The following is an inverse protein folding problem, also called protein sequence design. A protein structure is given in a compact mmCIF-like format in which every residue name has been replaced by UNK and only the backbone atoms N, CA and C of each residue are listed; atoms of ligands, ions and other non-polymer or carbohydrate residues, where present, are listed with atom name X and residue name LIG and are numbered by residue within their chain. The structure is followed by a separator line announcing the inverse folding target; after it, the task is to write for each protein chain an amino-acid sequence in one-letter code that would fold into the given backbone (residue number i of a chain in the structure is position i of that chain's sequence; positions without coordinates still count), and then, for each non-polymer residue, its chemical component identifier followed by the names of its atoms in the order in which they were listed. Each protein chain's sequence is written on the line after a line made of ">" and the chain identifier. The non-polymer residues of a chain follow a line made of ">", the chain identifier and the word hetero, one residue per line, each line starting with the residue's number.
data_IF_804349592863
#
_entry.id   IF_804349592863
#
_cell.length_a   1.000
_cell.length_b   1.000
_cell.length_c   1.000
_cell.angle_alpha   90.00
_cell.angle_beta   90.00
_cell.angle_gamma   90.00
#
_symmetry.space_group_name_H-M   'P 1'
#
loop_
_entity.id
_entity.type
_entity.pdbx_description
1 polymer ?
#
# COMPACT_ATOMS: atom_id res chain seq x y z
N UNK A 1 32.60 -34.91 28.15
CA UNK A 1 31.38 -34.20 27.54
C UNK A 1 32.01 -32.75 27.27
N UNK A 2 32.20 -32.28 26.34
CA UNK A 2 32.26 -30.87 26.25
C UNK A 2 30.93 -30.15 25.68
N UNK A 3 30.70 -29.37 26.12
CA UNK A 3 29.20 -28.51 26.07
C UNK A 3 29.27 -27.84 24.57
N UNK A 4 28.51 -28.19 23.55
CA UNK A 4 29.06 -27.33 22.17
C UNK A 4 28.76 -25.93 22.55
N UNK A 5 29.17 -25.17 21.63
CA UNK A 5 29.52 -23.87 21.62
C UNK A 5 28.28 -23.36 21.42
N UNK A 6 27.69 -21.96 21.86
CA UNK A 6 26.64 -21.66 21.77
C UNK A 6 26.48 -20.81 20.24
N UNK A 7 25.58 -20.42 19.89
CA UNK A 7 25.75 -20.39 18.69
C UNK A 7 25.98 -18.43 18.74
N UNK A 8 26.92 -18.36 18.07
CA UNK A 8 27.29 -16.22 18.04
C UNK A 8 25.95 -15.96 17.39
N UNK A 9 25.67 -14.88 17.80
CA UNK A 9 24.19 -14.27 17.00
C UNK A 9 25.28 -13.53 16.32
N UNK A 10 25.20 -13.87 14.65
CA UNK A 10 25.27 -12.57 13.49
C UNK A 10 24.31 -11.95 13.76
N UNK A 11 24.96 -10.63 13.36
CA UNK A 11 24.84 -9.17 13.44
C UNK A 11 24.12 -9.11 12.06
N UNK A 12 23.22 -8.79 11.96
CA UNK A 12 22.68 -8.26 10.23
C UNK A 12 22.07 -8.70 9.52
N UNK A 13 21.18 -9.76 9.68
CA UNK A 13 19.55 -9.70 8.95
C UNK A 13 18.21 -9.47 9.75
N UNK A 14 17.86 -7.84 9.19
CA UNK A 14 16.83 -7.52 9.50
C UNK A 14 15.65 -8.60 9.32
N UNK A 15 14.51 -8.74 10.15
CA UNK A 15 13.40 -9.70 10.16
C UNK A 15 12.69 -9.11 9.30
N UNK A 16 12.36 -10.30 8.39
CA UNK A 16 11.24 -10.20 7.01
C UNK A 16 9.92 -9.13 7.57
N UNK A 17 9.44 -8.94 8.44
CA UNK A 17 8.43 -7.91 9.04
C UNK A 17 8.97 -6.36 9.59
N UNK A 18 10.08 -6.71 9.52
CA UNK A 18 11.35 -4.61 9.74
C UNK A 18 11.25 -4.17 8.27
N UNK A 19 11.77 -5.30 7.26
CA UNK A 19 12.27 -4.60 5.50
C UNK A 19 10.26 -4.46 5.58
N UNK A 20 9.61 -4.82 5.96
CA UNK A 20 8.29 -4.11 4.97
C UNK A 20 7.74 -3.05 5.89
N UNK A 21 8.53 -2.98 6.94
CA UNK A 21 8.13 -1.33 7.97
C UNK A 21 8.71 -0.05 6.97
N UNK A 22 10.24 -0.59 7.16
CA UNK A 22 11.09 0.29 6.67
C UNK A 22 10.53 0.88 4.63
N UNK A 23 10.30 -0.66 3.99
CA UNK A 23 10.05 -0.37 2.74
C UNK A 23 7.97 0.76 2.89
N UNK A 24 7.46 -0.05 3.39
CA UNK A 24 6.08 1.13 3.62
C UNK A 24 6.57 2.14 4.25
N UNK A 25 7.12 2.48 4.88
CA UNK A 25 7.46 3.98 5.35
C UNK A 25 7.73 4.74 4.45
N UNK A 26 9.09 4.08 3.86
CA UNK A 26 9.85 5.00 2.57
C UNK A 26 8.79 5.30 1.63
N UNK A 27 7.91 4.63 0.84
CA UNK A 27 7.18 4.43 -0.36
C UNK A 27 5.85 5.72 0.30
N UNK A 28 5.66 5.79 1.58
CA UNK A 28 4.78 6.68 2.10
C UNK A 28 5.53 8.63 2.05
N UNK A 29 6.16 8.48 2.75
CA UNK A 29 7.36 9.74 2.98
C UNK A 29 8.11 9.58 1.55
N UNK A 30 8.21 9.15 0.45
CA UNK A 30 8.45 9.57 -1.11
C UNK A 30 7.45 10.21 -1.58
N UNK A 31 5.98 9.26 -1.91
CA UNK A 31 4.65 9.57 -2.41
C UNK A 31 3.69 10.25 -1.66
N UNK A 32 4.17 11.19 -0.51
CA UNK A 32 3.63 12.21 0.42
C UNK A 32 3.60 13.42 -0.78
N UNK A 33 2.32 14.39 -1.09
CA UNK A 33 2.22 15.45 -1.42
C UNK A 33 3.19 16.67 -0.63
N UNK A 34 2.65 16.45 0.70
CA UNK A 34 3.31 17.71 1.46
C UNK A 34 4.56 17.21 2.26
N UNK A 35 5.44 16.32 1.55
CA UNK A 35 6.78 16.13 1.82
C UNK A 35 7.59 16.94 0.33
N UNK A 36 8.70 17.91 1.55
CA UNK A 36 9.36 19.18 1.05
C UNK A 36 10.00 18.77 -0.46
N UNK A 37 10.41 17.78 -0.47
CA UNK A 37 10.80 17.33 -1.75
C UNK A 37 10.04 17.21 -3.29
N UNK A 38 8.51 17.00 -2.39
CA UNK A 38 7.26 17.22 -3.43
C UNK A 38 6.74 18.40 -3.77
N UNK A 39 6.88 19.39 -2.71
CA UNK A 39 6.82 20.66 -3.33
C UNK A 39 7.83 21.55 -4.29
N UNK A 40 7.76 21.17 -5.53
CA UNK A 40 8.52 21.76 -6.78
C UNK A 40 7.55 22.54 -7.24
N UNK A 41 8.12 23.75 -8.28
CA UNK A 41 7.57 24.59 -8.68
C UNK A 41 7.48 23.68 -10.32
N UNK A 42 6.27 24.34 -11.25
CA UNK A 42 6.06 24.52 -12.36
C UNK A 42 7.26 23.64 -13.18
N UNK A 43 7.24 22.36 -13.66
CA UNK A 43 8.61 21.54 -14.59
C UNK A 43 9.59 20.91 -13.69
N UNK A 44 9.71 21.25 -12.31
CA UNK A 44 10.52 20.55 -11.62
C UNK A 44 10.39 19.21 -11.29
N UNK A 45 11.47 18.22 -10.85
CA UNK A 45 11.58 16.89 -11.03
C UNK A 45 10.89 16.42 -9.28
N UNK A 46 9.67 16.24 -9.27
CA UNK A 46 9.56 15.74 -7.59
C UNK A 46 10.86 14.61 -6.98
N UNK A 47 10.66 14.45 -5.77
CA UNK A 47 11.90 13.63 -4.96
C UNK A 47 10.65 12.00 -4.97
N UNK A 48 9.98 12.11 -5.27
CA UNK A 48 9.28 10.98 -5.54
C UNK A 48 9.54 10.34 -7.27
N UNK A 49 9.64 11.48 -8.49
CA UNK A 49 10.17 11.24 -9.71
C UNK A 49 11.44 10.95 -9.57
N UNK A 50 12.04 11.53 -8.94
CA UNK A 50 13.70 11.27 -8.70
C UNK A 50 14.08 10.19 -8.02
N UNK A 51 13.38 9.68 -7.39
CA UNK A 51 13.82 8.30 -6.81
C UNK A 51 13.45 7.31 -7.21
N UNK A 52 12.25 6.73 -8.24
CA UNK A 52 12.12 6.00 -9.08
C UNK A 52 12.83 6.17 -10.54
N UNK A 53 13.41 7.11 -11.10
CA UNK A 53 14.74 7.22 -11.66
C UNK A 53 15.76 7.07 -11.30
N UNK A 54 16.09 7.08 -9.77
CA UNK A 54 17.48 6.78 -9.76
C UNK A 54 17.80 5.54 -9.76
N UNK A 55 16.33 4.91 -8.53
CA UNK A 55 15.97 3.76 -8.26
C UNK A 55 16.16 2.26 -9.11
N UNK A 56 15.83 2.97 -10.52
CA UNK A 56 15.68 2.44 -12.10
C UNK A 56 16.68 2.00 -12.66
N UNK A 57 17.71 3.38 -12.55
CA UNK A 57 19.40 3.21 -12.82
C UNK A 57 19.99 2.46 -12.33
N UNK A 58 19.74 2.77 -10.74
CA UNK A 58 20.24 1.20 -10.08
C UNK A 58 20.11 -0.10 -9.96
N UNK A 59 19.36 -0.55 -10.29
CA UNK A 59 18.25 -1.66 -10.62
C UNK A 59 19.33 -2.37 -12.02
N UNK A 60 19.33 -1.18 -12.91
CA UNK A 60 20.09 -1.26 -14.60
C UNK A 60 21.22 -1.91 -14.19
N UNK A 61 21.89 -0.62 -13.52
CA UNK A 61 23.72 -1.00 -13.05
C UNK A 61 23.81 -1.99 -12.47
N UNK A 62 22.97 -2.85 -11.69
CA UNK A 62 23.75 -4.33 -10.73
C UNK A 62 23.49 -4.73 -11.76
N UNK A 63 21.81 -4.97 -12.66
CA UNK A 63 21.81 -6.47 -13.58
C UNK A 63 23.12 -6.22 -14.54
N UNK A 64 24.01 -5.30 -15.11
CA UNK A 64 24.71 -5.76 -15.92
C UNK A 64 26.12 -6.22 -15.44
N UNK A 65 26.48 -5.63 -13.86
CA UNK A 65 27.66 -6.02 -12.88
C UNK A 65 27.44 -7.08 -12.04
N UNK A 66 26.67 -7.46 -11.68
CA UNK A 66 26.34 -8.54 -10.65
C UNK A 66 26.51 -9.95 -11.20
N UNK A 67 26.96 -9.98 -12.44
CA UNK A 67 27.34 -11.34 -13.17
C UNK A 67 28.99 -11.34 -13.42
N UNK A 68 29.49 -10.80 -12.65
CA UNK A 68 31.29 -10.46 -13.16
C UNK A 68 31.80 -11.11 -11.33
N UNK A 69 30.62 -11.82 -10.58
CA UNK A 69 31.44 -12.37 -9.38
C UNK A 69 32.37 -11.64 -8.56
N UNK A 70 32.11 -10.43 -8.34
CA UNK A 70 32.70 -9.54 -7.30
C UNK A 70 32.00 -9.57 -6.30
N UNK A 71 32.80 -10.27 -5.12
CA UNK A 71 32.18 -10.54 -3.49
C UNK A 71 31.71 -9.07 -3.25
N UNK A 72 32.25 -8.02 -3.52
CA UNK A 72 31.65 -6.43 -2.83
C UNK A 72 30.75 -6.18 -3.54
N UNK A 73 30.51 -6.53 -4.75
CA UNK A 73 29.07 -6.09 -5.28
C UNK A 73 27.73 -7.21 -4.77
N UNK A 74 28.54 -8.33 -4.18
CA UNK A 74 26.95 -9.28 -4.04
C UNK A 74 26.70 -8.88 -1.91
N UNK A 75 27.95 -8.24 -1.22
CA UNK A 75 27.79 -7.34 0.01
C UNK A 75 26.82 -6.27 -0.26
N UNK A 76 26.24 -5.50 -1.51
CA UNK A 76 25.48 -4.91 -2.02
C UNK A 76 24.09 -5.39 -2.15
N UNK A 77 23.92 -6.32 -2.47
CA UNK A 77 22.43 -6.80 -2.84
C UNK A 77 21.36 -6.43 -2.15
N UNK A 78 21.37 -6.85 -0.55
CA UNK A 78 20.63 -6.16 0.35
C UNK A 78 19.64 -4.57 -0.39
N UNK A 79 20.80 -3.75 0.22
CA UNK A 79 20.61 -2.54 -0.62
C UNK A 79 19.87 -1.91 -1.43
N UNK A 80 20.35 -2.69 -2.54
CA UNK A 80 20.17 -2.47 -4.12
C UNK A 80 18.45 -3.28 -4.09
N UNK A 81 18.19 -4.81 -3.48
CA UNK A 81 17.11 -4.80 -3.33
C UNK A 81 15.70 -3.84 -2.46
N UNK A 82 15.84 -3.79 -1.52
CA UNK A 82 15.23 -2.75 -0.68
C UNK A 82 14.88 -1.56 -1.63
N UNK A 83 15.86 -0.59 -2.53
CA UNK A 83 15.28 0.46 -3.53
C UNK A 83 14.48 -0.25 -4.52
N UNK A 84 14.75 -1.33 -5.27
CA UNK A 84 14.18 -1.81 -5.87
C UNK A 84 12.90 -2.06 -5.38
N UNK A 85 12.79 -3.17 -3.83
CA UNK A 85 11.20 -2.98 -3.08
C UNK A 85 10.47 -2.10 -3.02
N UNK A 86 10.89 -0.57 -2.47
CA UNK A 86 10.45 0.47 -2.73
C UNK A 86 9.81 1.29 -4.00
N UNK A 87 10.78 1.02 -4.86
CA UNK A 87 10.02 1.46 -6.31
C UNK A 87 8.79 0.47 -6.67
N UNK A 88 8.93 -0.80 -6.42
CA UNK A 88 7.82 -1.78 -6.59
C UNK A 88 6.52 -1.18 -6.01
N UNK A 89 6.82 -0.79 -4.82
CA UNK A 89 5.41 -0.45 -3.57
C UNK A 89 4.96 1.04 -4.44
N UNK A 90 5.92 1.54 -4.46
CA UNK A 90 5.35 3.22 -5.12
C UNK A 90 4.23 2.82 -6.33
N UNK A 91 5.04 1.95 -7.24
CA UNK A 91 4.37 1.62 -8.81
C UNK A 91 2.95 0.83 -8.49
N UNK A 92 2.98 0.42 -7.27
CA UNK A 92 1.76 -0.85 -6.83
C UNK A 92 0.66 0.35 -6.34
N UNK A 93 0.87 1.33 -5.47
CA UNK A 93 0.30 1.84 -4.94
C UNK A 93 -0.24 2.90 -5.70
N UNK A 94 0.78 3.73 -6.69
CA UNK A 94 -0.23 4.61 -7.72
C UNK A 94 -0.68 3.82 -9.23
N UNK A 95 -0.95 2.75 -8.75
CA UNK A 95 -1.46 1.84 -9.92
C UNK A 95 -3.06 1.93 -9.35
N UNK A 96 -3.43 1.70 -7.81
CA UNK A 96 -4.48 1.19 -7.17
C UNK A 96 -4.83 2.36 -6.52
N UNK A 97 -3.82 4.03 -6.68
CA UNK A 97 -4.75 5.24 -6.73
C UNK A 97 -5.37 5.52 -7.89
N UNK A 98 -4.90 5.12 -8.65
CA UNK A 98 -5.42 5.92 -10.12
C UNK A 98 -6.55 5.29 -10.45
N UNK A 99 -7.03 3.57 -10.00
CA UNK A 99 -8.17 2.76 -10.21
C UNK A 99 -9.28 3.28 -9.46
N UNK A 100 -8.95 3.55 -8.13
CA UNK A 100 -9.40 4.25 -7.21
C UNK A 100 -10.30 5.23 -7.88
N UNK A 101 -9.89 6.15 -8.57
CA UNK A 101 -10.10 7.54 -9.16
C UNK A 101 -11.17 7.55 -10.39
N UNK A 102 -11.02 5.93 -10.88
CA UNK A 102 -11.84 5.61 -12.20
C UNK A 102 -10.69 6.13 -13.47
N UNK A 103 -9.14 6.25 -13.60
CA UNK A 103 -8.55 7.28 -14.39
C UNK A 103 -7.85 5.17 -14.77
N UNK A 104 -6.90 5.40 -16.37
CA UNK A 104 -6.60 4.33 -16.76
C UNK A 104 -5.38 4.36 -15.78
N UNK A 105 -5.19 3.12 -15.88
CA UNK A 105 -3.15 2.23 -15.53
C UNK A 105 -2.47 3.12 -16.13
N UNK A 106 -1.36 3.45 -16.71
CA UNK A 106 -0.40 3.39 -17.65
C UNK A 106 -0.33 2.66 -17.92
N UNK A 107 0.23 2.71 -19.22
CA UNK A 107 0.68 1.16 -19.98
C UNK A 107 1.90 0.77 -19.38
N UNK A 108 3.24 1.66 -19.28
CA UNK A 108 4.23 1.56 -18.94
C UNK A 108 4.00 1.32 -17.57
N UNK A 109 3.46 1.72 -16.64
CA UNK A 109 3.44 1.25 -14.90
C UNK A 109 2.67 -0.04 -15.33
N UNK A 110 1.70 -0.48 -16.41
CA UNK A 110 1.12 -2.14 -16.16
C UNK A 110 2.17 -2.62 -16.54
N UNK A 111 3.32 -2.61 -17.48
CA UNK A 111 4.23 -2.80 -17.97
C UNK A 111 5.57 -3.73 -17.11
N UNK A 112 5.71 -2.56 -16.19
CA UNK A 112 6.55 -2.06 -14.93
C UNK A 112 5.75 -3.48 -14.01
N UNK A 113 4.67 -3.14 -13.75
CA UNK A 113 4.22 -4.45 -12.49
C UNK A 113 4.16 -5.41 -13.20
N UNK A 114 3.76 -5.70 -14.73
CA UNK A 114 3.51 -6.83 -15.17
C UNK A 114 5.42 -8.00 -15.53
N UNK A 115 6.22 -7.00 -15.72
CA UNK A 115 7.57 -7.18 -15.06
C UNK A 115 8.24 -7.93 -13.51
N UNK A 116 7.80 -6.99 -12.84
CA UNK A 116 7.48 -7.09 -11.61
C UNK A 116 6.88 -8.75 -10.82
N UNK A 117 5.60 -8.63 -11.61
CA UNK A 117 5.23 -10.15 -11.14
C UNK A 117 5.82 -10.91 -11.57
N UNK A 118 6.26 -10.88 -12.90
CA UNK A 118 6.98 -12.46 -13.62
C UNK A 118 8.61 -12.35 -12.87
N UNK A 119 9.28 -11.49 -12.04
CA UNK A 119 10.40 -11.52 -11.47
C UNK A 119 9.70 -11.77 -9.55
N UNK A 120 8.38 -11.82 -9.35
CA UNK A 120 7.63 -11.96 -8.00
C UNK A 120 7.75 -13.80 -7.85
N UNK A 121 7.50 -14.00 -8.77
CA UNK A 121 7.25 -15.60 -9.95
C UNK A 121 8.56 -15.97 -9.51
N UNK A 122 9.60 -15.78 -9.35
CA UNK A 122 10.51 -16.25 -9.47
C UNK A 122 11.74 -16.47 -7.99
N UNK A 123 11.16 -15.41 -7.14
CA UNK A 123 11.25 -15.67 -5.42
C UNK A 123 9.87 -15.52 -4.52
N UNK A 124 10.07 -16.98 -4.33
CA UNK A 124 9.14 -17.34 -3.97
C UNK A 124 8.46 -16.62 -2.44
N UNK A 125 6.81 -16.21 -2.58
CA UNK A 125 6.50 -15.90 -1.37
C UNK A 125 6.12 -14.20 -1.47
N UNK A 126 4.71 -13.94 -2.39
CA UNK A 126 4.61 -12.36 -2.22
C UNK A 126 3.67 -12.66 -0.98
N UNK A 127 4.67 -11.82 -0.02
CA UNK A 127 4.10 -11.66 1.45
C UNK A 127 2.50 -11.02 1.72
N UNK A 128 1.39 -12.07 2.38
CA UNK A 128 0.50 -11.05 2.20
C UNK A 128 1.02 -10.26 4.10
N UNK A 129 0.44 -8.94 3.11
CA UNK A 129 0.60 -7.65 4.09
C UNK A 129 -0.18 -7.84 5.20
N UNK A 130 -2.02 -8.28 5.35
CA UNK A 130 -2.80 -8.99 6.32
C UNK A 130 -2.17 -9.54 7.26
N UNK A 131 -1.44 -11.12 6.80
CA UNK A 131 -0.84 -12.08 7.74
C UNK A 131 0.63 -11.24 8.28
N UNK A 132 1.08 -10.53 7.30
CA UNK A 132 1.98 -9.57 8.44
C UNK A 132 1.35 -8.43 9.24
N UNK A 133 0.67 -7.83 9.38
CA UNK A 133 -0.86 -6.91 9.75
C UNK A 133 -0.74 -7.53 11.42
N UNK A 134 -0.85 -9.23 11.52
CA UNK A 134 -1.64 -10.14 12.17
C UNK A 134 -2.88 -10.06 11.80
N UNK A 135 -2.85 -10.03 10.83
CA UNK A 135 -4.92 -9.77 10.40
C UNK A 135 -5.27 -11.39 9.54
N UNK A 136 -6.47 -11.78 9.94
CA UNK A 136 -7.03 -12.54 8.60
C UNK A 136 -7.47 -11.99 7.47
N UNK A 137 -7.21 -12.58 6.41
CA UNK A 137 -7.65 -12.11 5.19
C UNK A 137 -9.29 -11.47 4.93
N UNK A 138 -9.60 -10.26 5.53
CA UNK A 138 -10.74 -9.89 5.79
C UNK A 138 -11.94 -10.07 4.19
N UNK A 139 -13.29 -10.10 4.43
CA UNK A 139 -14.19 -9.38 4.04
C UNK A 139 -14.79 -7.93 4.73
N UNK A 140 -15.92 -7.13 4.15
CA UNK A 140 -15.68 -6.26 4.83
C UNK A 140 -16.99 -6.45 6.02
N UNK A 141 -17.48 -7.78 5.79
CA UNK A 141 -18.95 -8.40 6.39
C UNK A 141 -17.43 -8.85 7.80
N UNK A 142 -16.35 -9.16 7.91
CA UNK A 142 -15.80 -9.14 8.76
C UNK A 142 -14.98 -8.18 9.64
N UNK A 143 -15.47 -7.22 9.98
CA UNK A 143 -15.17 -5.98 10.32
C UNK A 143 -15.90 -6.22 11.37
N UNK A 144 -15.36 -7.07 12.33
CA UNK A 144 -15.93 -7.39 14.08
C UNK A 144 -15.73 -6.44 14.55
N UNK A 145 -16.26 -5.84 15.71
CA UNK A 145 -15.15 -4.99 16.86
C UNK A 145 -14.29 -6.20 17.41
N UNK A 146 -13.97 -7.11 17.12
CA UNK A 146 -12.41 -7.74 17.70
C UNK A 146 -11.49 -7.48 16.71
N UNK A 147 -11.94 -7.51 15.72
CA UNK A 147 -11.10 -7.09 14.40
C UNK A 147 -10.65 -5.62 14.25
N UNK A 148 -11.64 -4.68 14.52
CA UNK A 148 -11.06 -3.33 15.11
C UNK A 148 -9.88 -3.20 15.94
N UNK A 149 -10.63 -4.39 17.17
CA UNK A 149 -9.59 -3.96 18.25
C UNK A 149 -8.13 -4.25 18.43
N UNK A 150 -7.91 -5.77 17.17
CA UNK A 150 -7.20 -6.13 16.95
C UNK A 150 -6.26 -4.77 15.91
N UNK A 151 -6.87 -4.34 15.57
CA UNK A 151 -6.07 -3.42 14.49
C UNK A 151 -5.75 -1.96 14.87
N UNK A 152 -5.93 -1.69 16.18
CA UNK A 152 -6.22 -0.69 16.90
C UNK A 152 -4.74 -0.96 18.09
N UNK A 153 -4.58 -2.53 18.46
CA UNK A 153 -3.28 -3.04 19.07
C UNK A 153 -2.18 -3.37 18.30
N UNK A 154 -2.11 -2.92 16.60
CA UNK A 154 -1.46 -4.21 15.68
C UNK A 154 0.04 -3.77 16.68
N UNK A 155 1.11 -4.45 16.53
CA UNK A 155 2.19 -4.31 16.85
C UNK A 155 3.35 -3.25 16.32
N UNK A 156 2.35 -3.09 14.61
CA UNK A 156 3.20 -2.24 14.06
C UNK A 156 1.59 -1.29 13.39
N UNK A 157 1.54 -0.12 13.62
CA UNK A 157 0.50 0.86 13.55
C UNK A 157 0.42 1.05 12.04
N UNK A 158 1.45 1.03 11.26
CA UNK A 158 1.68 1.17 9.68
C UNK A 158 1.04 0.88 9.11
N UNK A 159 1.66 -0.48 8.92
CA UNK A 159 1.12 -1.97 8.68
C UNK A 159 -0.63 -1.82 8.97
N UNK A 160 -0.53 -2.11 9.72
CA UNK A 160 -1.84 -1.74 10.16
C UNK A 160 -3.19 -0.73 9.30
N UNK A 161 -2.61 0.06 9.22
CA UNK A 161 -2.75 1.25 8.69
C UNK A 161 -3.13 1.07 6.91
N UNK A 162 -2.03 0.66 6.46
CA UNK A 162 -1.79 0.28 4.83
C UNK A 162 -2.51 -0.97 4.51
N UNK A 163 -2.70 -1.76 5.39
CA UNK A 163 -3.62 -3.11 5.47
C UNK A 163 -5.45 -2.55 5.28
N UNK A 164 -5.59 -2.14 6.47
CA UNK A 164 -7.21 -1.44 6.36
C UNK A 164 -7.19 -0.21 5.11
N UNK A 165 -6.35 0.68 4.96
CA UNK A 165 -6.62 1.10 3.48
C UNK A 165 -6.58 0.65 2.46
N UNK A 166 -5.59 -0.74 2.15
CA UNK A 166 -6.06 -1.67 1.06
C UNK A 166 -7.25 -2.35 0.95
N UNK A 167 -8.33 -3.11 1.62
CA UNK A 167 -9.10 -3.59 2.59
C UNK A 167 -10.29 -2.91 1.93
N UNK A 168 -10.23 -1.00 2.90
CA UNK A 168 -11.33 -0.21 2.01
C UNK A 168 -11.31 0.04 0.72
N UNK A 169 -10.28 0.32 0.27
CA UNK A 169 -10.35 0.57 -1.40
C UNK A 169 -10.76 -0.38 -2.11
N UNK A 170 -10.11 -1.96 -1.85
CA UNK A 170 -10.67 -2.87 -2.40
C UNK A 170 -12.39 -3.02 -2.39
N UNK A 171 -12.84 -2.63 -1.58
CA UNK A 171 -14.22 -3.21 -1.25
C UNK A 171 -15.15 -1.98 -1.75
N UNK A 172 -15.00 -0.46 -1.54
CA UNK A 172 -15.51 0.28 -1.98
C UNK A 172 -15.32 0.01 -3.65
N UNK A 173 -14.61 -0.12 -4.24
CA UNK A 173 -14.63 -0.53 -5.72
C UNK A 173 -15.60 -1.39 -5.91
N UNK A 174 -15.66 -2.25 -5.28
CA UNK A 174 -16.73 -3.68 -5.54
C UNK A 174 -18.27 -2.99 -5.13
N UNK A 175 -18.47 -2.79 -3.97
CA UNK A 175 -19.76 -1.31 -3.83
C UNK A 175 -20.04 -0.99 -4.51
N UNK A 176 -19.34 0.21 -5.27
CA UNK A 176 -19.67 1.35 -6.06
C UNK A 176 -19.57 0.70 -7.34
N UNK A 177 -19.37 -0.51 -7.46
CA UNK A 177 -19.01 -0.62 -8.84
C UNK A 177 -19.94 0.20 -10.32
N UNK A 178 -21.21 0.56 -10.10
CA UNK A 178 -22.04 0.99 -10.89
C UNK A 178 -22.53 2.74 -10.45
N UNK A 179 -21.14 3.03 -9.53
CA UNK A 179 -21.76 4.45 -9.28
C UNK A 179 -20.32 5.13 -9.19
N UNK A 180 -20.08 5.62 -10.33
CA UNK A 180 -18.89 6.51 -10.06
C UNK A 180 -18.30 7.62 -9.19
N UNK A 181 -19.79 8.51 -8.86
CA UNK A 181 -20.04 9.67 -8.44
C UNK A 181 -19.69 8.73 -6.90
N UNK A 182 -20.48 8.08 -6.10
CA UNK A 182 -19.74 6.98 -5.27
C UNK A 182 -18.45 6.52 -4.72
N UNK A 183 -18.25 5.94 -5.60
CA UNK A 183 -16.79 5.64 -5.92
C UNK A 183 -15.55 6.66 -5.66
N UNK A 184 -15.44 7.90 -6.63
CA UNK A 184 -15.03 9.45 -6.35
C UNK A 184 -15.06 9.67 -5.20
N UNK A 185 -16.26 9.66 -4.35
CA UNK A 185 -16.31 10.44 -3.04
C UNK A 185 -15.53 9.55 -1.82
N UNK A 186 -15.44 8.23 -1.57
CA UNK A 186 -15.12 7.01 -1.08
C UNK A 186 -13.12 7.44 -1.09
N UNK A 187 -13.24 7.12 -2.61
CA UNK A 187 -11.38 7.40 -2.98
C UNK A 187 -10.76 8.75 -2.59
N UNK A 188 -11.86 9.67 -2.66
CA UNK A 188 -11.20 11.13 -2.07
C UNK A 188 -11.22 11.06 -0.54
N UNK A 189 -12.39 10.43 0.22
CA UNK A 189 -12.06 10.90 1.55
C UNK A 189 -10.76 9.83 2.43
N UNK A 190 -10.67 8.60 1.62
CA UNK A 190 -9.37 7.53 1.50
C UNK A 190 -8.33 8.41 1.71
N UNK A 191 -8.08 9.14 0.36
CA UNK A 191 -6.79 9.47 0.29
C UNK A 191 -6.69 11.06 0.81
N UNK A 192 -7.97 11.69 1.48
CA UNK A 192 -7.86 12.67 2.42
C UNK A 192 -7.41 12.53 4.03
N UNK A 193 -7.67 11.06 4.05
CA UNK A 193 -7.32 10.30 5.56
C UNK A 193 -6.02 10.20 5.48
N UNK A 194 -5.51 9.53 4.65
CA UNK A 194 -4.12 8.85 4.70
C UNK A 194 -3.07 10.24 4.63
N UNK A 195 -3.47 11.11 3.37
CA UNK A 195 -2.74 12.82 3.45
C UNK A 195 -2.30 13.20 5.02
N UNK A 196 -3.65 13.06 5.93
CA UNK A 196 -3.92 13.85 7.31
C UNK A 196 -2.15 12.86 7.94
N UNK A 197 -2.71 11.51 7.78
CA UNK A 197 -1.78 11.08 8.16
C UNK A 197 -0.45 11.41 7.84
N UNK A 198 -0.53 11.05 7.23
CA UNK A 198 1.31 11.29 6.49
C UNK A 198 1.91 12.81 6.77
N UNK A 199 0.74 13.55 6.80
CA UNK A 199 1.62 15.07 6.95
C UNK A 199 1.28 15.06 8.38
N UNK A 200 1.53 14.03 9.64
CA UNK A 200 1.23 14.27 11.38
C UNK A 200 0.57 14.80 11.31
N UNK A 201 -0.39 15.26 10.80
CA UNK A 201 -1.82 16.12 11.35
C UNK A 201 -2.84 14.92 11.96
N UNK A 202 -2.62 13.35 11.65
CA UNK A 202 -3.56 12.41 12.34
C UNK A 202 -2.59 11.30 13.17
N UNK A 203 -2.28 11.17 14.25
CA UNK A 203 -2.14 9.90 14.96
C UNK A 203 -2.38 8.68 14.44
N UNK A 204 -1.22 7.73 14.42
CA UNK A 204 -1.76 6.69 14.30
C UNK A 204 -2.99 5.74 14.76
N UNK A 205 -3.43 5.84 15.89
CA UNK A 205 -4.42 5.72 16.84
C UNK A 205 -5.72 6.49 15.68
N UNK A 206 -5.80 7.72 15.49
CA UNK A 206 -6.73 8.58 15.14
C UNK A 206 -6.86 8.33 13.55
N UNK A 207 -6.24 7.97 12.70
CA UNK A 207 -6.44 7.62 11.29
C UNK A 207 -6.92 5.66 11.11
N UNK A 208 -6.68 4.94 12.15
CA UNK A 208 -7.19 3.74 12.04
C UNK A 208 -8.51 3.83 12.64
N UNK A 209 -8.94 4.95 13.47
CA UNK A 209 -10.16 4.63 14.10
C UNK A 209 -11.19 5.56 12.71
N UNK A 210 -10.70 6.68 11.96
CA UNK A 210 -11.22 7.06 11.27
C UNK A 210 -11.34 6.19 9.97
N UNK A 211 -10.34 5.52 9.10
CA UNK A 211 -10.23 4.12 8.83
C UNK A 211 -11.90 3.57 8.48
N UNK A 212 -11.42 2.73 10.09
CA UNK A 212 -12.71 1.83 10.51
C UNK A 212 -13.87 2.61 10.29
N UNK A 213 -14.24 4.01 10.41
CA UNK A 213 -15.53 4.30 10.54
C UNK A 213 -15.90 4.32 9.28
N UNK A 214 -14.95 4.59 7.91
CA UNK A 214 -15.26 4.99 6.32
C UNK A 214 -15.62 3.07 5.89
N UNK A 215 -14.69 2.57 6.47
CA UNK A 215 -15.32 1.09 6.15
C UNK A 215 -16.43 0.88 6.28
N UNK A 216 -17.21 1.21 7.60
CA UNK A 216 -18.84 0.71 8.34
C UNK A 216 -19.69 1.89 7.16
N UNK A 217 -18.74 2.82 6.69
CA UNK A 217 -19.91 3.85 5.56
C UNK A 217 -19.86 3.01 4.17
N UNK A 218 -18.62 2.19 3.94
CA UNK A 218 -18.68 1.31 2.52
C UNK A 218 -19.56 -0.01 2.65
N UNK A 219 -19.51 -0.63 4.12
CA UNK A 219 -20.52 -1.96 3.84
C UNK A 219 -21.73 -1.37 4.41
N UNK A 220 -22.77 -0.19 5.06
CA UNK A 220 -23.51 0.35 4.54
C UNK A 220 -24.36 0.75 3.48
N UNK A 221 -23.48 1.31 2.47
CA UNK A 221 -23.56 1.83 0.93
C UNK A 221 -23.93 0.46 0.22
N UNK A 222 -23.55 -0.71 0.30
CA UNK A 222 -23.89 -1.48 -0.22
C UNK A 222 -25.47 -1.65 0.00
N UNK A 223 -26.09 -1.76 1.20
CA UNK A 223 -27.49 -1.95 1.51
C UNK A 223 -28.05 -0.70 1.21
N UNK A 224 -28.00 0.36 0.93
CA UNK A 224 -28.53 1.69 0.97
C UNK A 224 -30.02 2.13 0.43
N UNK A 225 -29.89 0.50 -0.77
CA UNK A 225 -30.92 0.83 -1.49
C UNK A 225 -32.44 0.53 -0.64
N UNK A 226 -32.20 -0.50 0.03
CA UNK A 226 -33.43 -1.01 1.24
C UNK A 226 -33.95 0.66 2.27
N UNK A 227 -33.07 1.50 2.00
CA UNK A 227 -33.71 2.62 3.03
C UNK A 227 -34.83 3.83 2.33
N UNK A 228 -35.16 3.14 1.03
CA UNK A 228 -36.03 3.99 -0.42
C UNK A 228 -36.93 3.03 0.32
N UNK A 229 -38.28 3.60 0.22
CA UNK A 229 -39.63 2.91 -0.38
C UNK A 229 -40.31 3.74 -1.72
N UNK A 230 -40.70 2.98 -2.56
CA UNK A 230 -39.85 1.68 -2.62
C UNK A 230 -38.20 1.40 -2.92
N UNK A 231 -37.95 -0.14 -2.63
CA UNK A 231 -36.24 0.04 -2.89
C UNK A 231 -35.93 0.23 -3.81
N UNK A 232 -34.47 1.18 -4.27
CA UNK A 232 -33.62 1.34 -4.73
C UNK A 232 -32.86 0.21 -5.42
N UNK A 233 -32.92 0.09 -6.74
CA UNK A 233 -31.72 -0.82 -7.27
C UNK A 233 -30.43 0.03 -7.61
N UNK A 234 -29.31 -0.50 -7.70
CA UNK A 234 -28.15 -0.05 -7.91
C UNK A 234 -28.08 1.19 -9.32
N UNK A 235 -28.70 0.66 -9.63
CA UNK A 235 -28.71 1.65 -11.33
C UNK A 235 -29.56 3.00 -11.01
N UNK A 236 -30.88 2.74 -10.31
CA UNK A 236 -31.73 3.62 -9.97
C UNK A 236 -31.00 4.57 -9.08
N UNK A 237 -30.16 3.98 -8.05
CA UNK A 237 -29.40 4.91 -7.01
C UNK A 237 -28.27 5.63 -7.53
N UNK A 238 -27.37 5.22 -8.36
CA UNK A 238 -26.45 5.77 -9.66
C UNK A 238 -27.23 6.65 -10.08
N UNK A 239 -28.22 7.08 -11.05
CA UNK A 239 -29.04 7.97 -11.75
C UNK A 239 -29.41 8.95 -10.72
N UNK A 240 -29.54 8.58 -9.02
CA UNK A 240 -29.89 9.97 -8.26
C UNK A 240 -28.54 10.73 -7.79
N UNK A 241 -27.94 9.70 -7.47
CA UNK A 241 -26.39 10.14 -7.47
C UNK A 241 -25.67 11.15 -8.45
N UNK A 242 -26.08 11.07 -10.04
CA UNK A 242 -25.00 11.67 -11.22
C UNK A 242 -25.45 13.38 -11.09
#
# INVERSE_FOLDING_TARGET
>A
MKRPPEPQLIPGEPGRGEDLNAVTGSVNYLRDAGTSGNQVTEGEETLAAAYRRYSGQLSRAWALSSGAGSQELEARRPEIQMHEEVRVWMAKSDAADRQARGEPVPEDIQRLLGQLIASATASGDVLDIYEAAGMPKPSLDDLSPEFIAKTQRARNPQLAIEALRKLLTEESLRTTRNNLVRQRAFSERITELMNKYTNQQLTSAEVIAELVALAREVAAEANRGNNFAPPLNHDELAFYDA
#
